data_IF_838427700604
#
_entry.id   IF_838427700604
#
_cell.length_a   1.000
_cell.length_b   1.000
_cell.length_c   1.000
_cell.angle_alpha   90.00
_cell.angle_beta   90.00
_cell.angle_gamma   90.00
#
_symmetry.space_group_name_H-M   'P 1'
#
loop_
_entity.id
_entity.type
_entity.pdbx_description
1 polymer ?
#
# COMPACT_ATOMS: atom_id res chain seq x y z
N UNK A 1 9.46 -29.40 4.83
CA UNK A 1 8.80 -27.89 6.11
C UNK A 1 8.91 -26.18 4.68
N UNK A 2 8.26 -26.27 4.52
CA UNK A 2 7.09 -25.18 3.65
C UNK A 2 7.30 -24.09 5.21
N UNK A 3 8.59 -23.19 5.46
CA UNK A 3 8.65 -22.38 6.45
C UNK A 3 7.70 -20.93 6.03
N UNK A 4 6.61 -20.85 6.60
CA UNK A 4 5.63 -19.89 6.29
C UNK A 4 6.18 -18.58 5.88
N UNK A 5 6.49 -18.16 5.31
CA UNK A 5 7.17 -16.97 4.76
C UNK A 5 6.28 -15.36 5.33
N UNK A 6 6.23 -15.40 6.96
CA UNK A 6 5.87 -14.09 7.03
C UNK A 6 6.30 -12.91 6.47
N UNK A 7 5.53 -11.65 6.22
CA UNK A 7 5.74 -10.27 6.31
C UNK A 7 6.38 -10.46 4.85
N UNK A 8 6.22 -11.18 3.90
CA UNK A 8 6.64 -11.17 2.38
C UNK A 8 5.42 -9.45 1.51
N UNK A 9 6.45 -9.28 0.63
CA UNK A 9 5.38 -8.35 -0.41
C UNK A 9 5.25 -6.97 0.67
N UNK A 10 5.39 -6.99 1.99
CA UNK A 10 5.63 -5.44 3.12
C UNK A 10 6.79 -4.93 3.13
N UNK A 11 6.58 -3.31 2.76
CA UNK A 11 7.65 -2.35 2.43
C UNK A 11 7.87 -1.08 3.77
N UNK A 12 8.56 -1.57 4.20
CA UNK A 12 8.78 -0.33 5.53
C UNK A 12 9.63 1.03 4.77
N UNK A 13 9.01 1.97 5.15
CA UNK A 13 9.88 3.76 4.14
C UNK A 13 10.34 4.17 5.68
N UNK A 14 11.32 4.67 5.96
CA UNK A 14 11.47 5.48 6.80
C UNK A 14 12.88 6.70 6.67
N UNK A 15 12.92 7.68 6.91
CA UNK A 15 13.86 8.87 7.27
C UNK A 15 14.61 8.67 8.22
N UNK A 16 16.00 8.73 8.22
CA UNK A 16 17.09 8.67 9.30
C UNK A 16 17.66 9.88 9.78
N UNK A 17 17.63 10.62 9.93
CA UNK A 17 18.42 12.48 9.87
C UNK A 17 19.08 11.90 10.73
N UNK A 18 19.16 11.10 12.22
CA UNK A 18 20.15 11.17 13.55
C UNK A 18 21.14 9.83 13.06
N UNK A 19 20.94 9.38 12.11
CA UNK A 19 21.94 8.19 11.65
C UNK A 19 22.80 8.68 10.91
N UNK A 20 24.07 8.24 11.06
CA UNK A 20 25.28 8.77 10.09
C UNK A 20 25.60 7.38 8.83
N UNK A 21 25.10 8.35 7.68
CA UNK A 21 25.63 7.38 6.45
C UNK A 21 27.03 7.09 6.54
N UNK A 22 27.32 5.64 5.94
CA UNK A 22 28.52 5.54 5.57
C UNK A 22 29.46 6.25 4.37
N UNK A 23 30.69 6.08 4.06
CA UNK A 23 31.06 6.80 3.55
C UNK A 23 30.47 7.18 1.74
N UNK A 24 30.56 5.80 1.15
CA UNK A 24 29.73 5.83 0.27
C UNK A 24 28.17 6.36 -0.36
N UNK A 25 27.71 6.47 1.08
CA UNK A 25 26.52 6.69 1.43
C UNK A 25 25.18 5.49 0.79
N UNK A 26 25.73 4.32 1.13
CA UNK A 26 24.98 2.88 0.19
C UNK A 26 24.58 2.00 1.85
N UNK A 27 25.04 2.27 3.16
CA UNK A 27 24.87 2.03 4.29
C UNK A 27 25.18 2.97 4.98
N UNK A 28 24.92 2.61 6.31
CA UNK A 28 24.74 3.66 7.62
C UNK A 28 26.44 2.59 8.57
N UNK A 29 27.07 4.05 9.51
CA UNK A 29 27.63 3.47 10.20
C UNK A 29 27.10 2.71 11.43
N UNK A 30 27.59 1.41 11.52
CA UNK A 30 27.12 0.24 12.18
C UNK A 30 27.14 1.11 13.98
N UNK A 31 26.06 1.53 14.81
CA UNK A 31 25.96 2.06 15.88
C UNK A 31 25.25 1.06 16.71
N UNK A 32 24.87 1.62 17.76
CA UNK A 32 24.20 1.02 18.63
C UNK A 32 22.97 1.87 18.24
N UNK A 33 22.48 2.83 18.03
CA UNK A 33 21.14 3.87 17.35
C UNK A 33 20.97 3.26 16.00
N UNK A 34 21.86 2.75 14.92
CA UNK A 34 21.62 2.22 13.80
C UNK A 34 20.79 0.64 13.83
N UNK A 35 21.69 0.02 15.07
CA UNK A 35 20.71 -1.64 15.16
C UNK A 35 19.35 -1.51 15.98
N UNK A 36 19.65 -0.21 17.15
CA UNK A 36 18.12 -0.22 17.87
C UNK A 36 17.10 -0.17 16.77
N UNK A 37 17.46 1.22 16.17
CA UNK A 37 16.54 1.47 15.08
C UNK A 37 15.87 0.44 13.89
N UNK A 38 16.91 -0.79 13.42
CA UNK A 38 16.65 -1.55 12.68
C UNK A 38 15.62 -2.68 13.34
N UNK A 39 16.41 -3.03 14.76
CA UNK A 39 15.35 -4.24 15.88
C UNK A 39 13.91 -3.03 15.69
N UNK A 40 13.56 -2.07 15.75
CA UNK A 40 12.30 -1.19 16.18
C UNK A 40 11.36 -1.62 14.81
N UNK A 41 12.41 -1.39 13.77
CA UNK A 41 11.74 -1.33 12.52
C UNK A 41 11.11 -2.65 12.39
N UNK A 42 11.93 -3.99 12.67
CA UNK A 42 11.36 -5.37 12.66
C UNK A 42 10.11 -5.74 13.21
N UNK A 43 10.35 -5.38 14.92
CA UNK A 43 8.89 -4.82 15.50
C UNK A 43 7.97 -4.65 15.03
N UNK A 44 7.90 -3.07 14.72
CA UNK A 44 6.40 -2.52 13.64
C UNK A 44 6.05 -3.12 12.48
N UNK A 45 7.08 -3.86 11.91
CA UNK A 45 6.85 -4.77 10.61
C UNK A 45 6.13 -5.51 10.55
N UNK A 46 6.63 -6.63 11.98
CA UNK A 46 5.52 -7.93 12.32
C UNK A 46 3.72 -7.55 12.99
N UNK A 47 4.32 -6.63 13.90
CA UNK A 47 2.70 -6.05 14.52
C UNK A 47 2.48 -5.74 12.80
N UNK A 48 2.63 -4.87 11.99
CA UNK A 48 1.79 -4.76 10.88
C UNK A 48 1.36 -5.66 9.53
N UNK A 49 2.30 -6.79 9.70
CA UNK A 49 2.05 -8.26 8.99
C UNK A 49 0.87 -8.29 9.60
N UNK A 50 1.12 -8.79 11.00
CA UNK A 50 -0.34 -9.60 12.19
C UNK A 50 -1.79 -8.57 11.75
N UNK A 51 -1.24 -7.19 11.62
CA UNK A 51 -2.80 -6.99 12.36
C UNK A 51 -3.13 -6.75 10.75
N UNK A 52 -2.62 -6.62 9.70
CA UNK A 52 -3.13 -6.61 8.22
C UNK A 52 -4.09 -8.13 7.61
N UNK A 53 -3.11 -9.44 8.02
CA UNK A 53 -3.25 -10.55 8.20
C UNK A 53 -4.80 -10.80 8.73
N UNK A 54 -4.63 -10.16 10.16
CA UNK A 54 -6.30 -10.45 11.11
C UNK A 54 -7.28 -9.62 10.95
N UNK A 55 -7.30 -8.36 10.14
CA UNK A 55 -8.34 -7.59 9.28
C UNK A 55 -8.77 -8.01 8.42
N UNK A 56 -7.78 -9.12 7.35
CA UNK A 56 -7.92 -9.81 6.37
C UNK A 56 -9.22 -10.95 6.22
N UNK A 57 -8.62 -11.66 7.46
CA UNK A 57 -9.71 -12.64 8.08
C UNK A 57 -10.96 -12.28 8.66
N UNK A 58 -10.98 -11.49 9.37
CA UNK A 58 -12.57 -10.77 9.87
C UNK A 58 -13.37 -10.47 8.43
N UNK A 59 -12.37 -9.85 7.35
CA UNK A 59 -13.50 -9.63 6.42
C UNK A 59 -13.69 -10.87 5.60
N UNK A 60 -13.09 -11.75 5.39
CA UNK A 60 -13.45 -12.66 4.85
C UNK A 60 -14.16 -13.27 5.70
N UNK A 61 -14.25 -13.63 6.97
CA UNK A 61 -15.20 -14.19 7.89
C UNK A 61 -16.70 -13.79 7.29
N UNK A 62 -16.77 -12.23 7.74
CA UNK A 62 -17.93 -11.23 7.19
C UNK A 62 -18.86 -11.55 6.02
N UNK A 63 -17.98 -11.40 5.27
CA UNK A 63 -18.30 -11.58 3.15
C UNK A 63 -18.95 -13.07 4.03
N UNK A 64 -18.42 -13.93 4.00
CA UNK A 64 -19.12 -15.64 4.55
C UNK A 64 -20.52 -15.54 4.69
N UNK A 65 -20.85 -14.90 6.17
CA UNK A 65 -21.94 -14.69 6.21
C UNK A 65 -22.71 -13.99 5.57
N UNK A 66 -22.69 -13.02 4.67
CA UNK A 66 -23.52 -12.12 4.19
C UNK A 66 -23.78 -12.88 3.13
N UNK A 67 -23.11 -13.90 2.88
CA UNK A 67 -23.36 -14.88 1.33
C UNK A 67 -24.65 -15.80 1.54
N UNK A 68 -24.07 -16.50 3.29
CA UNK A 68 -25.17 -17.46 3.62
C UNK A 68 -26.40 -17.03 4.44
N UNK A 69 -26.59 -15.33 4.44
CA UNK A 69 -27.51 -14.97 4.50
C UNK A 69 -28.53 -14.53 3.58
N UNK A 70 -28.16 -14.81 1.94
CA UNK A 70 -29.05 -14.41 1.11
C UNK A 70 -29.19 -15.53 0.40
N UNK A 71 -28.69 -16.52 0.10
CA UNK A 71 -28.80 -17.97 -0.05
C UNK A 71 -29.69 -18.68 1.07
N UNK A 72 -31.10 -18.48 1.17
CA UNK A 72 -32.15 -19.84 1.34
C UNK A 72 -31.67 -21.08 1.07
N UNK A 73 -31.62 -21.93 1.69
CA UNK A 73 -31.82 -23.73 1.91
C UNK A 73 -31.37 -24.15 0.56
N UNK A 74 -30.62 -24.35 -0.02
CA UNK A 74 -30.23 -25.39 -1.35
C UNK A 74 -28.93 -25.36 -0.86
N UNK A 75 -29.07 -26.75 -1.53
CA UNK A 75 -27.82 -28.27 -0.89
C UNK A 75 -26.46 -27.45 -1.54
N UNK A 76 -25.44 -28.28 -0.36
CA UNK A 76 -23.88 -28.07 -1.26
C UNK A 76 -23.76 -28.31 -2.40
N UNK A 77 -23.13 -27.73 -3.07
CA UNK A 77 -21.60 -28.01 -3.88
C UNK A 77 -20.01 -27.13 -3.13
N UNK A 78 -19.72 -28.29 -2.95
CA UNK A 78 -18.14 -28.45 -2.41
C UNK A 78 -17.59 -28.28 -3.76
N UNK A 79 -16.61 -27.45 -3.07
CA UNK A 79 -15.42 -27.17 -4.27
C UNK A 79 -15.16 -26.00 -5.69
N UNK A 80 -14.85 -25.37 -5.23
CA UNK A 80 -13.91 -23.79 -5.88
C UNK A 80 -13.15 -23.26 -5.13
N UNK A 81 -11.89 -23.62 -4.78
CA UNK A 81 -10.86 -23.10 -4.37
C UNK A 81 -10.67 -22.14 -5.22
N UNK A 82 -11.29 -21.03 -5.14
CA UNK A 82 -11.26 -19.86 -6.32
C UNK A 82 -10.32 -18.90 -5.31
N UNK A 83 -8.87 -19.14 -5.23
CA UNK A 83 -8.28 -17.66 -5.45
C UNK A 83 -8.87 -16.48 -6.15
N UNK A 84 -10.48 -16.47 -5.82
CA UNK A 84 -10.88 -15.30 -6.18
C UNK A 84 -10.03 -13.81 -5.87
N UNK A 85 -9.10 -13.45 -6.69
CA UNK A 85 -8.55 -12.07 -6.64
C UNK A 85 -8.56 -10.97 -5.89
N UNK A 86 -8.21 -11.50 -4.86
CA UNK A 86 -8.57 -10.47 -3.44
C UNK A 86 -8.69 -9.10 -4.02
N UNK A 87 -9.35 -8.19 -4.25
CA UNK A 87 -9.53 -7.29 -4.60
C UNK A 87 -9.01 -6.44 -3.47
N UNK A 88 -6.89 -5.72 -3.97
CA UNK A 88 -6.53 -5.17 -2.76
C UNK A 88 -7.12 -3.95 -3.01
N UNK A 89 -7.09 -3.27 -1.68
CA UNK A 89 -7.66 -1.83 -1.28
C UNK A 89 -6.70 -1.28 -3.04
N UNK A 90 -7.82 -1.14 -3.56
CA UNK A 90 -7.25 0.11 -4.34
C UNK A 90 -7.01 1.51 -4.63
N UNK A 91 -5.62 1.23 -4.49
CA UNK A 91 -5.28 2.93 -3.91
C UNK A 91 -5.53 3.90 -5.22
N UNK A 92 -6.15 4.01 -5.17
CA UNK A 92 -6.81 5.33 -6.16
C UNK A 92 -6.47 6.82 -6.13
N UNK A 93 -4.94 7.19 -5.98
CA UNK A 93 -4.57 8.03 -5.87
C UNK A 93 -3.33 8.00 -6.68
N UNK A 94 -3.15 8.36 -7.51
CA UNK A 94 -1.91 8.48 -8.31
C UNK A 94 -0.93 10.09 -7.98
N UNK A 95 -0.21 10.15 -7.29
CA UNK A 95 0.89 10.91 -7.21
C UNK A 95 1.84 11.71 -8.72
N UNK A 96 1.53 12.97 -9.25
CA UNK A 96 2.24 13.40 -10.35
C UNK A 96 2.73 14.65 -9.77
N UNK A 97 4.18 14.87 -10.38
CA UNK A 97 4.79 16.47 -9.85
C UNK A 97 4.41 16.72 -10.96
N UNK A 98 4.07 18.45 -10.89
CA UNK A 98 4.21 19.40 -11.91
C UNK A 98 5.36 20.29 -12.50
N UNK A 99 5.39 20.08 -13.56
CA UNK A 99 6.75 20.61 -14.40
C UNK A 99 7.13 22.16 -14.05
N UNK A 100 5.70 22.96 -13.60
CA UNK A 100 6.09 24.49 -13.30
C UNK A 100 6.53 24.59 -12.18
N UNK A 101 5.74 24.13 -11.42
CA UNK A 101 5.48 24.82 -10.06
C UNK A 101 6.52 23.47 -9.04
N UNK A 102 6.56 22.05 -9.24
CA UNK A 102 7.21 21.26 -8.75
C UNK A 102 6.16 20.77 -7.47
N UNK A 103 5.38 21.18 -7.18
CA UNK A 103 4.03 20.73 -6.55
C UNK A 103 4.06 19.25 -6.97
N UNK A 104 3.42 18.55 -6.05
CA UNK A 104 3.08 17.13 -6.43
C UNK A 104 1.32 17.38 -6.27
N UNK A 105 0.35 16.68 -7.01
CA UNK A 105 -0.99 16.32 -6.89
C UNK A 105 -1.06 15.11 -6.75
N UNK A 106 -1.60 14.66 -5.92
CA UNK A 106 -2.58 13.34 -5.73
C UNK A 106 -4.09 13.71 -6.55
N UNK A 107 -3.95 12.24 -7.59
CA UNK A 107 -5.11 12.68 -8.67
C UNK A 107 -5.91 11.04 -8.45
N UNK A 108 -7.02 11.15 -8.62
CA UNK A 108 -7.89 9.52 -8.53
C UNK A 108 -7.00 9.03 -9.70
N UNK A 109 -7.11 7.78 -9.69
CA UNK A 109 -6.43 6.98 -11.18
C UNK A 109 -7.66 6.96 -12.22
N UNK A 110 -8.85 7.06 -11.66
CA UNK A 110 -9.95 6.94 -12.50
C UNK A 110 -10.39 8.21 -13.66
N UNK A 111 -9.51 9.25 -12.60
CA UNK A 111 -9.53 10.38 -13.73
C UNK A 111 -8.83 10.67 -14.87
N UNK A 112 -7.74 9.45 -15.18
CA UNK A 112 -6.86 9.88 -16.14
C UNK A 112 -7.52 8.73 -17.02
N UNK A 113 -8.52 8.41 -16.71
CA UNK A 113 -9.05 6.90 -18.31
C UNK A 113 -7.95 6.51 -18.31
N UNK A 114 -6.99 6.01 -17.93
CA UNK A 114 -5.91 5.25 -18.47
C UNK A 114 -4.54 5.80 -19.07
N UNK A 115 -4.86 6.98 -19.18
CA UNK A 115 -3.67 8.14 -20.07
C UNK A 115 -3.25 8.83 -18.84
N UNK A 116 -2.09 8.94 -18.31
CA UNK A 116 -1.38 10.05 -17.61
C UNK A 116 -0.31 10.78 -18.54
N UNK A 117 -0.89 12.19 -18.59
CA UNK A 117 0.01 13.27 -19.23
C UNK A 117 1.62 12.89 -18.69
N UNK A 118 2.42 13.20 -19.58
CA UNK A 118 3.89 13.20 -19.62
C UNK A 118 4.58 14.19 -20.57
N UNK A 119 5.09 15.66 -20.23
CA UNK A 119 4.89 15.96 -19.19
C UNK A 119 3.56 16.45 -18.69
N UNK A 120 3.31 16.79 -17.20
CA UNK A 120 2.54 17.30 -16.32
C UNK A 120 2.58 18.82 -15.98
N UNK A 121 1.45 19.70 -15.80
CA UNK A 121 1.35 20.98 -15.22
C UNK A 121 -0.02 21.12 -14.77
N UNK A 122 -0.09 21.90 -13.97
CA UNK A 122 -1.41 22.43 -12.87
C UNK A 122 -2.42 22.42 -13.72
N UNK A 123 -2.79 23.02 -15.06
CA UNK A 123 -3.62 23.50 -15.63
C UNK A 123 -3.79 22.43 -16.35
N UNK A 124 -3.26 21.35 -16.45
CA UNK A 124 -3.99 20.28 -17.04
C UNK A 124 -4.64 19.18 -16.07
N UNK A 125 -4.55 19.60 -15.04
CA UNK A 125 -5.41 18.74 -14.28
C UNK A 125 -7.02 18.56 -14.28
N UNK A 126 -7.59 17.11 -14.03
CA UNK A 126 -8.80 16.86 -14.86
C UNK A 126 -9.94 17.54 -14.10
N UNK A 127 -9.86 17.99 -13.14
CA UNK A 127 -10.92 19.25 -11.81
C UNK A 127 -10.55 20.04 -12.17
N UNK A 128 -11.30 21.25 -12.92
CA UNK A 128 -10.74 22.25 -13.21
C UNK A 128 -10.37 23.25 -12.22
N UNK A 129 -11.29 22.97 -11.22
CA UNK A 129 -11.04 24.45 -9.89
C UNK A 129 -9.67 23.95 -9.68
N UNK A 130 -8.60 22.85 -9.67
CA UNK A 130 -7.67 22.56 -9.17
C UNK A 130 -6.34 22.91 -10.03
N UNK A 131 -6.67 23.55 -11.41
CA UNK A 131 -5.74 23.69 -12.52
C UNK A 131 -4.95 24.86 -12.21
N UNK A 132 -5.21 25.65 -11.14
CA UNK A 132 -4.37 26.89 -10.93
C UNK A 132 -3.28 26.88 -9.65
N UNK A 133 -1.79 27.75 -9.87
CA UNK A 133 -0.98 27.73 -8.96
C UNK A 133 -1.27 28.33 -7.79
N UNK A 134 -2.38 27.38 -6.85
CA UNK A 134 -2.08 28.25 -5.41
C UNK A 134 -1.24 26.89 -4.24
#
# INVERSE_FOLDING_TARGET
SSGQRSGVGVIGVIECNFLKPAHNKQDFEYTKEYRLTLAALGLKLNDYWREKKEKKAKERAFQALERKSQEGDTEETEDEDGEEDEEEEEVNVMWIQCEECLKWRGISTHLFAGSVPDPFRCSMHPIPSLRNHF
#
